data_IF_075732895271
#
_entry.id   IF_075732895271
#
_cell.length_a   1.000
_cell.length_b   1.000
_cell.length_c   1.000
_cell.angle_alpha   90.00
_cell.angle_beta   90.00
_cell.angle_gamma   90.00
#
_symmetry.space_group_name_H-M   'P 1'
#
loop_
_entity.id
_entity.type
_entity.pdbx_description
1 polymer ?
#
# COMPACT_ATOMS: atom_id res chain seq x y z
N UNK A 1 -7.69 10.25 1.25
CA UNK A 1 -6.31 9.75 1.25
C UNK A 1 -5.50 10.83 0.27
N UNK A 2 -4.80 12.18 0.94
CA UNK A 2 -3.82 12.24 0.65
C UNK A 2 -2.57 11.52 0.60
N UNK A 3 -1.87 11.19 -0.84
CA UNK A 3 -0.52 10.24 -1.00
C UNK A 3 0.40 11.40 -0.58
N UNK A 4 1.09 11.71 0.94
CA UNK A 4 2.07 12.41 0.79
C UNK A 4 3.26 12.00 -0.02
N UNK A 5 4.04 12.54 -0.51
CA UNK A 5 4.53 12.01 -1.44
C UNK A 5 6.34 11.91 -0.74
N UNK A 6 6.40 10.71 -0.13
CA UNK A 6 7.63 10.23 1.23
C UNK A 6 8.02 9.66 0.10
N UNK A 7 9.43 9.56 0.30
CA UNK A 7 10.23 7.92 -0.08
C UNK A 7 9.99 7.39 0.90
N UNK A 8 10.60 5.95 0.67
CA UNK A 8 10.16 4.69 1.48
C UNK A 8 10.91 5.05 3.14
N UNK A 9 12.00 5.35 2.69
CA UNK A 9 13.17 6.21 3.98
C UNK A 9 12.55 7.03 5.12
N UNK A 10 11.82 7.73 4.37
CA UNK A 10 10.99 9.58 5.23
C UNK A 10 10.02 8.87 5.80
N UNK A 11 9.18 7.90 5.14
CA UNK A 11 8.20 6.96 5.64
C UNK A 11 8.61 6.32 6.92
N UNK A 12 9.55 5.34 6.55
CA UNK A 12 10.06 4.45 7.88
C UNK A 12 10.45 5.36 9.40
N UNK A 13 11.02 6.81 8.54
CA UNK A 13 11.47 7.76 9.86
C UNK A 13 10.13 8.25 10.36
N UNK A 14 9.11 8.65 9.39
CA UNK A 14 8.03 9.43 10.05
C UNK A 14 6.86 8.34 11.06
N UNK A 15 7.21 6.83 10.96
CA UNK A 15 6.39 5.98 11.47
C UNK A 15 7.16 5.82 12.93
N UNK A 16 8.70 5.68 13.00
CA UNK A 16 9.14 5.64 13.50
C UNK A 16 8.27 6.81 15.07
N UNK A 17 8.92 8.10 14.58
CA UNK A 17 8.83 9.04 15.25
C UNK A 17 7.18 9.10 15.52
N UNK A 18 5.94 8.65 15.40
CA UNK A 18 4.47 8.87 15.32
C UNK A 18 4.29 7.48 16.37
N UNK A 19 5.36 6.37 16.19
CA UNK A 19 4.70 5.12 17.55
C UNK A 19 5.36 5.36 18.74
N UNK A 20 6.64 6.05 18.97
CA UNK A 20 7.27 6.37 19.77
C UNK A 20 7.34 8.06 20.36
N UNK A 21 6.43 8.95 19.71
CA UNK A 21 6.63 10.20 19.95
C UNK A 21 5.29 10.84 20.97
N UNK A 22 4.61 10.01 20.33
CA UNK A 22 2.83 10.52 20.78
C UNK A 22 2.78 9.17 21.73
N UNK A 23 3.03 7.70 22.44
CA UNK A 23 2.98 7.28 22.75
C UNK A 23 3.39 6.52 24.35
N UNK A 24 2.78 6.06 25.23
CA UNK A 24 3.59 5.83 26.32
C UNK A 24 4.26 4.92 26.44
N UNK A 25 4.67 4.05 25.49
CA UNK A 25 5.06 2.82 25.16
C UNK A 25 6.49 2.97 25.77
N UNK A 26 6.89 1.65 26.70
CA UNK A 26 8.26 1.87 26.76
C UNK A 26 9.65 1.79 26.10
N UNK A 27 10.72 2.91 25.76
CA UNK A 27 11.10 2.85 24.91
C UNK A 27 12.31 1.95 24.60
N UNK A 28 12.42 1.13 23.68
CA UNK A 28 13.04 0.24 23.62
C UNK A 28 15.03 0.58 23.63
N UNK A 29 15.88 -0.11 23.69
CA UNK A 29 17.46 0.19 23.95
C UNK A 29 18.08 -0.12 22.49
N UNK A 30 17.27 -0.54 21.63
CA UNK A 30 17.22 -1.08 19.62
C UNK A 30 16.23 -0.89 19.25
N UNK A 31 16.08 -0.16 18.20
CA UNK A 31 15.07 -0.20 17.07
C UNK A 31 15.50 -0.89 15.97
N UNK A 32 15.12 -1.88 15.59
CA UNK A 32 15.56 -2.44 14.02
C UNK A 32 14.71 -1.97 12.94
N UNK A 33 15.08 -1.20 11.94
CA UNK A 33 14.73 -1.08 10.88
C UNK A 33 15.02 -1.77 9.14
N UNK A 34 14.28 -1.40 8.39
CA UNK A 34 14.45 -2.27 7.48
C UNK A 34 15.11 -1.35 5.89
N UNK A 35 15.23 -0.16 6.21
CA UNK A 35 16.16 0.89 5.60
C UNK A 35 16.90 1.46 6.17
N UNK A 36 18.31 1.81 5.10
CA UNK A 36 19.20 2.80 5.56
C UNK A 36 18.58 3.87 5.59
N UNK A 37 18.70 4.72 6.52
CA UNK A 37 17.98 6.29 5.99
C UNK A 37 19.53 7.31 6.55
N UNK A 38 19.74 8.59 6.46
CA UNK A 38 20.60 9.76 6.35
C UNK A 38 20.06 10.00 7.77
N UNK A 39 18.92 9.92 8.13
CA UNK A 39 17.91 10.18 9.49
C UNK A 39 18.32 9.29 10.77
N UNK A 40 18.65 8.22 11.05
CA UNK A 40 19.17 7.42 11.36
C UNK A 40 19.63 7.43 12.43
N UNK A 41 20.77 8.16 12.30
CA UNK A 41 21.54 8.92 13.40
C UNK A 41 20.65 9.82 14.21
N UNK A 42 20.10 10.92 14.05
CA UNK A 42 19.23 11.94 14.22
C UNK A 42 18.08 11.11 15.46
N UNK A 43 17.23 9.76 14.74
CA UNK A 43 16.33 9.23 15.34
C UNK A 43 16.94 8.67 16.30
N UNK A 44 18.48 8.11 16.33
CA UNK A 44 18.66 7.40 17.70
C UNK A 44 19.16 8.50 18.58
N UNK A 45 19.44 9.55 18.13
CA UNK A 45 19.75 10.57 19.37
C UNK A 45 19.10 10.90 19.65
N UNK A 46 17.15 11.21 18.87
CA UNK A 46 16.15 11.96 19.92
C UNK A 46 15.24 10.62 20.83
N UNK A 47 15.20 9.22 20.20
CA UNK A 47 15.24 8.26 21.12
C UNK A 47 15.76 7.99 22.31
N UNK A 48 16.95 8.40 21.91
CA UNK A 48 17.78 8.20 23.63
C UNK A 48 17.40 9.42 24.18
N UNK A 49 17.47 10.24 23.46
CA UNK A 49 16.63 11.27 24.86
C UNK A 49 15.62 11.46 25.47
N UNK A 50 14.29 10.69 24.51
CA UNK A 50 13.27 10.25 25.18
C UNK A 50 12.83 9.43 25.97
N UNK A 51 14.13 8.59 25.57
CA UNK A 51 14.15 7.16 27.12
C UNK A 51 15.37 7.53 27.70
N UNK A 52 16.05 8.44 28.24
CA UNK A 52 17.00 8.95 29.12
C UNK A 52 18.26 8.16 29.31
N UNK A 53 18.34 7.63 28.18
CA UNK A 53 19.84 6.37 27.71
C UNK A 53 19.75 6.26 26.90
N UNK A 54 21.07 5.77 26.42
CA UNK A 54 21.43 5.54 24.80
C UNK A 54 20.38 4.12 23.64
N UNK A 55 19.92 4.84 22.98
CA UNK A 55 18.87 4.22 22.03
C UNK A 55 19.96 3.90 20.63
N UNK A 56 19.71 2.86 19.99
CA UNK A 56 20.47 2.48 18.69
C UNK A 56 19.50 2.25 17.41
N UNK A 57 19.42 2.81 16.49
CA UNK A 57 18.66 2.50 15.39
C UNK A 57 19.65 1.78 14.61
N UNK A 58 19.19 0.63 14.21
CA UNK A 58 20.26 -0.68 13.59
C UNK A 58 19.26 -1.26 12.56
N UNK A 59 20.05 -1.53 10.68
CA UNK A 59 19.71 -2.30 9.60
C UNK A 59 20.50 -3.78 9.89
N UNK A 60 19.99 -4.59 9.91
CA UNK A 60 20.46 -5.87 10.17
C UNK A 60 20.69 -6.26 8.71
N UNK A 61 21.95 -7.30 8.34
CA UNK A 61 22.44 -7.24 6.68
C UNK A 61 22.46 -8.95 6.80
N UNK A 62 22.54 -9.49 8.53
CA UNK A 62 22.94 -10.61 8.61
C UNK A 62 22.08 -11.38 9.68
N UNK A 63 22.71 -12.55 10.32
CA UNK A 63 22.02 -13.28 11.58
C UNK A 63 20.46 -12.94 11.97
N UNK A 64 20.40 -13.23 13.36
CA UNK A 64 18.89 -13.87 13.60
C UNK A 64 18.04 -12.36 13.37
N UNK A 65 18.58 -10.91 13.68
CA UNK A 65 17.89 -9.65 13.68
C UNK A 65 17.21 -10.00 12.17
N UNK A 66 18.15 -10.16 10.85
CA UNK A 66 17.90 -10.11 9.54
C UNK A 66 16.75 -11.07 9.44
N UNK A 67 17.13 -12.13 9.93
CA UNK A 67 15.79 -13.37 9.88
C UNK A 67 14.58 -12.75 10.23
N UNK A 68 14.45 -12.26 11.41
CA UNK A 68 13.35 -11.80 12.14
C UNK A 68 12.91 -10.28 11.24
N UNK A 69 13.53 -9.54 10.91
CA UNK A 69 13.00 -8.44 10.08
C UNK A 69 12.12 -9.02 8.56
N UNK A 70 12.87 -10.22 8.22
CA UNK A 70 12.83 -10.95 6.84
C UNK A 70 11.30 -11.35 7.46
N UNK A 71 10.85 -12.14 8.12
CA UNK A 71 9.91 -12.44 8.65
C UNK A 71 8.81 -11.72 9.03
N UNK A 72 9.22 -10.34 10.09
CA UNK A 72 7.77 -9.62 9.62
C UNK A 72 7.37 -8.71 8.68
N UNK A 73 8.34 -8.72 7.34
CA UNK A 73 8.12 -8.31 6.44
C UNK A 73 7.37 -9.10 5.68
N UNK A 74 7.50 -9.91 5.45
CA UNK A 74 6.75 -11.26 4.90
C UNK A 74 5.07 -11.20 5.55
N UNK A 75 5.00 -11.41 6.71
CA UNK A 75 3.75 -11.43 7.60
C UNK A 75 3.03 -9.95 7.20
N UNK A 76 3.63 -8.74 7.20
CA UNK A 76 3.39 -7.60 6.61
C UNK A 76 2.95 -7.95 5.43
N UNK A 77 3.07 -8.31 4.35
CA UNK A 77 2.91 -8.52 3.19
C UNK A 77 2.21 -9.30 2.76
N UNK A 78 1.58 -10.33 3.75
CA UNK A 78 0.63 -11.23 3.85
C UNK A 78 -0.38 -10.79 4.10
N UNK A 79 -0.70 -9.67 5.44
CA UNK A 79 -1.73 -9.14 5.80
C UNK A 79 -2.03 -8.16 5.01
N UNK A 80 -1.49 -7.03 4.11
CA UNK A 80 -1.76 -6.17 2.79
C UNK A 80 -2.19 -7.12 2.11
N UNK A 81 -2.11 -8.38 1.30
CA UNK A 81 -2.76 -8.77 0.46
C UNK A 81 -4.60 -9.42 0.98
N UNK A 82 -4.32 -9.79 2.61
CA UNK A 82 -5.82 -10.22 2.83
C UNK A 82 -6.63 -8.90 3.02
N UNK A 83 -5.69 -8.03 3.70
CA UNK A 83 -6.67 -6.33 3.82
C UNK A 83 -7.05 -6.16 2.46
N UNK A 84 -6.73 -6.18 0.97
CA UNK A 84 -6.77 -5.94 0.17
C UNK A 84 -8.05 -6.92 -0.83
N UNK A 85 -7.67 -8.11 -0.31
CA UNK A 85 -8.85 -9.32 -0.96
C UNK A 85 -10.27 -8.93 0.34
N UNK A 86 -10.24 -8.82 1.22
CA UNK A 86 -11.24 -8.55 2.04
C UNK A 86 -11.47 -7.26 1.32
N UNK A 87 -11.06 -6.13 1.14
CA UNK A 87 -11.69 -4.53 0.64
C UNK A 87 -12.38 -5.12 -0.88
N UNK A 88 -11.90 -6.12 -1.34
CA UNK A 88 -12.53 -6.51 -2.85
C UNK A 88 -13.87 -7.40 -2.93
N UNK A 89 -13.92 -7.78 -1.47
CA UNK A 89 -14.60 -8.26 -1.08
C UNK A 89 -16.08 -7.71 -0.19
N UNK A 90 -16.02 -7.00 0.31
CA UNK A 90 -16.48 -5.84 0.43
C UNK A 90 -17.35 -4.92 -0.08
N UNK A 91 -18.91 -5.91 0.27
CA UNK A 91 -19.85 -4.70 -0.49
C UNK A 91 -19.71 -3.01 -0.05
N UNK A 92 -19.52 -2.63 1.20
CA UNK A 92 -19.50 -1.09 1.53
C UNK A 92 -18.58 -0.66 0.73
N UNK A 93 -17.21 -1.34 1.03
CA UNK A 93 -16.48 -0.83 -0.34
C UNK A 93 -16.09 -0.47 -1.55
N UNK A 94 -17.00 -1.52 -2.20
CA UNK A 94 -17.24 -1.63 -3.28
C UNK A 94 -18.39 -0.36 -3.68
N UNK A 95 -19.46 -0.47 -2.95
CA UNK A 95 -20.23 1.07 -2.84
C UNK A 95 -19.76 2.56 -3.13
N UNK A 96 -18.58 2.18 -1.83
CA UNK A 96 -18.21 3.47 -1.84
C UNK A 96 -17.01 3.89 -3.26
N UNK A 97 -16.18 2.79 -3.66
CA UNK A 97 -15.60 3.70 -4.70
C UNK A 97 -16.61 3.65 -5.94
N UNK A 98 -17.28 3.24 -5.87
CA UNK A 98 -18.77 3.46 -6.91
C UNK A 98 -19.35 4.83 -6.92
N UNK A 99 -19.12 5.14 -6.30
CA UNK A 99 -19.93 6.43 -5.57
C UNK A 99 -19.30 7.65 -5.82
N UNK A 100 -17.07 7.28 -4.99
CA UNK A 100 -16.62 8.23 -5.66
C UNK A 100 -16.28 8.28 -6.88
N UNK A 101 -15.99 7.42 -8.03
CA UNK A 101 -16.35 7.63 -9.27
C UNK A 101 -17.21 8.32 -9.53
N UNK A 102 -18.35 8.06 -9.36
CA UNK A 102 -19.57 8.99 -9.98
C UNK A 102 -19.32 11.04 -9.53
N UNK A 103 -18.99 10.63 -8.45
CA UNK A 103 -18.90 12.18 -8.20
C UNK A 103 -17.67 12.82 -8.60
N UNK A 104 -16.12 12.04 -9.13
CA UNK A 104 -15.21 12.26 -9.67
C UNK A 104 -15.67 12.66 -11.14
N UNK A 105 -16.69 11.84 -11.90
CA UNK A 105 -16.86 12.23 -13.32
C UNK A 105 -18.36 12.97 -13.54
N UNK A 106 -18.92 13.16 -12.16
CA UNK A 106 -20.21 14.17 -12.33
C UNK A 106 -21.15 13.74 -12.46
N UNK A 107 -21.49 12.12 -11.96
CA UNK A 107 -22.39 11.22 -12.75
C UNK A 107 -23.52 12.00 -11.73
N UNK A 108 -24.83 11.31 -12.34
CA UNK A 108 -26.22 11.42 -11.29
C UNK A 108 -26.03 10.26 -10.64
N UNK A 109 -25.59 8.88 -10.93
CA UNK A 109 -25.84 7.79 -10.18
C UNK A 109 -24.72 7.26 -10.36
N UNK A 110 -24.32 6.10 -9.24
CA UNK A 110 -23.23 5.48 -9.48
C UNK A 110 -23.43 4.04 -10.66
N UNK A 111 -21.92 4.09 -11.34
CA UNK A 111 -21.99 3.53 -12.38
C UNK A 111 -22.17 2.20 -12.27
N UNK A 112 -23.01 1.49 -11.87
CA UNK A 112 -22.96 -0.70 -11.67
C UNK A 112 -22.81 -1.67 -13.17
N UNK A 113 -22.18 -0.77 -13.99
CA UNK A 113 -22.11 -1.25 -14.88
C UNK A 113 -20.97 -0.76 -15.39
N UNK A 114 -19.90 -1.16 -15.87
CA UNK A 114 -18.91 -0.70 -16.53
C UNK A 114 -17.93 -1.56 -17.47
N UNK A 115 -17.84 -1.04 -18.77
CA UNK A 115 -17.28 -1.34 -19.74
C UNK A 115 -16.11 -0.97 -20.25
N UNK A 116 -14.86 -1.69 -20.44
CA UNK A 116 -13.78 -0.93 -21.16
C UNK A 116 -12.96 -1.69 -21.97
N UNK A 117 -13.10 -0.99 -23.16
CA UNK A 117 -12.30 -1.24 -24.43
C UNK A 117 -10.73 -1.13 -24.31
N UNK A 118 -10.26 -1.94 -24.65
CA UNK A 118 -8.70 -1.87 -24.89
C UNK A 118 -8.59 -2.13 -26.88
N UNK A 119 -7.96 -1.13 -27.56
CA UNK A 119 -7.44 -1.00 -28.89
C UNK A 119 -6.22 -1.91 -29.21
N UNK A 120 -5.79 -2.63 -29.28
CA UNK A 120 -4.67 -2.87 -29.88
C UNK A 120 -3.71 -2.84 -31.54
N UNK A 121 -3.35 -1.68 -31.96
CA UNK A 121 -2.65 -1.99 -33.03
C UNK A 121 -1.21 -2.59 -33.34
N UNK A 122 -1.25 -3.78 -33.72
CA UNK A 122 0.05 -4.44 -34.50
C UNK A 122 0.17 -4.18 -35.70
N UNK A 123 1.47 -3.60 -36.17
CA UNK A 123 1.86 -3.18 -37.18
C UNK A 123 1.66 -3.73 -38.32
N UNK A 124 1.18 -3.87 -38.76
CA UNK A 124 0.25 -5.13 -39.81
C UNK A 124 -0.94 -5.54 -39.50
N UNK A 125 -2.42 -4.57 -40.35
CA UNK A 125 -3.12 -5.36 -40.68
C UNK A 125 -4.66 -5.86 -39.61
N UNK A 126 -3.86 -6.50 -38.29
CA UNK A 126 -4.82 -7.31 -37.58
C UNK A 126 -5.18 -5.81 -36.13
N UNK A 127 -5.81 -5.46 -36.17
CA UNK A 127 -6.75 -4.42 -35.23
C UNK A 127 -7.27 -5.61 -34.26
N UNK A 128 -6.80 -5.42 -32.90
CA UNK A 128 -7.36 -6.65 -32.04
C UNK A 128 -8.30 -5.38 -30.88
N UNK A 129 -9.67 -5.76 -30.83
CA UNK A 129 -10.40 -4.93 -29.64
C UNK A 129 -10.35 -5.83 -28.41
N UNK A 130 -10.49 -5.49 -27.13
CA UNK A 130 -10.68 -6.42 -25.75
C UNK A 130 -11.83 -5.63 -25.23
N UNK A 131 -12.62 -5.96 -24.59
CA UNK A 131 -13.46 -5.54 -23.84
C UNK A 131 -13.79 -6.32 -22.57
N UNK A 132 -13.43 -5.84 -21.27
CA UNK A 132 -13.39 -6.29 -19.95
C UNK A 132 -14.67 -5.60 -19.32
N UNK A 133 -15.47 -6.20 -18.41
CA UNK A 133 -16.64 -5.61 -18.09
C UNK A 133 -16.56 -5.87 -16.31
N UNK A 134 -17.38 -5.12 -15.98
CA UNK A 134 -17.29 -4.69 -14.45
C UNK A 134 -18.74 -4.72 -14.32
N UNK A 135 -19.34 -5.77 -12.67
CA UNK A 135 -20.85 -5.12 -12.68
C UNK A 135 -20.92 -4.91 -11.05
N UNK A 136 -21.23 -4.45 -10.60
CA UNK A 136 -21.21 -3.88 -9.07
C UNK A 136 -19.53 -4.01 -8.27
N UNK A 137 -18.60 -3.20 -9.14
CA UNK A 137 -17.75 -3.16 -8.76
C UNK A 137 -16.71 -4.74 -8.61
N UNK A 138 -17.41 -5.72 -9.03
CA UNK A 138 -16.75 -6.76 -9.63
C UNK A 138 -16.70 -7.53 -11.21
N UNK A 139 -15.48 -8.39 -11.34
CA UNK A 139 -15.20 -8.43 -12.88
C UNK A 139 -16.19 -9.74 -12.92
N UNK A 140 -17.24 -9.21 -14.22
CA UNK A 140 -18.08 -10.45 -14.80
C UNK A 140 -17.31 -10.46 -16.04
N UNK A 141 -16.72 -11.67 -16.09
CA UNK A 141 -15.50 -12.40 -17.09
C UNK A 141 -16.42 -13.23 -17.91
N UNK A 142 -17.69 -13.60 -17.88
CA UNK A 142 -18.51 -14.66 -18.83
C UNK A 142 -19.06 -13.14 -19.67
N UNK A 143 -18.94 -11.67 -19.62
CA UNK A 143 -18.79 -11.10 -20.70
C UNK A 143 -18.31 -10.21 -21.54
N UNK A 144 -16.93 -10.74 -21.12
CA UNK A 144 -16.40 -10.62 -22.09
C UNK A 144 -15.68 -10.53 -23.08
N UNK A 145 -15.06 -10.01 -24.21
CA UNK A 145 -15.19 -10.06 -25.33
C UNK A 145 -14.20 -9.62 -26.09
N UNK A 146 -13.48 -9.96 -27.13
CA UNK A 146 -12.82 -9.89 -28.24
C UNK A 146 -12.98 -9.51 -29.27
N UNK A 147 -12.87 -8.76 -29.85
CA UNK A 147 -13.41 -8.12 -31.65
C UNK A 147 -11.94 -8.19 -32.57
N UNK A 148 -11.94 -8.68 -33.30
CA UNK A 148 -10.73 -8.85 -34.64
C UNK A 148 -11.17 -7.96 -35.82
#
# INVERSE_FOLDING_TARGET
>A
DRVEDLTDQELQTRVVELHYGESPIELPPEVVVALDSPENDLLALWLSNLRGSKARITVPKRGHKRSMLSMATENAKDEMKRHRLRRASDHNARAKALTDLANFLELKEAPLRIECYDMSHLQGTNYVGSMVVMEDGITKRADYRRFR
#
